data_IF_763843163033
#
_entry.id   IF_763843163033
#
_cell.length_a   1.000
_cell.length_b   1.000
_cell.length_c   1.000
_cell.angle_alpha   90.00
_cell.angle_beta   90.00
_cell.angle_gamma   90.00
#
_symmetry.space_group_name_H-M   'P 1'
#
loop_
_entity.id
_entity.type
_entity.pdbx_description
1 polymer ?
#
# COMPACT_ATOMS: atom_id res chain seq x y z
N UNK A 1 24.84 9.22 12.32
CA UNK A 1 24.90 8.24 11.34
C UNK A 1 24.54 6.83 12.13
N UNK A 2 22.86 6.60 12.47
CA UNK A 2 22.03 5.73 12.50
C UNK A 2 21.63 5.41 11.67
N UNK A 3 22.21 3.64 11.51
CA UNK A 3 21.45 2.91 10.86
C UNK A 3 20.68 2.17 11.32
N UNK A 4 19.55 2.28 10.51
CA UNK A 4 18.41 0.99 10.97
C UNK A 4 17.44 0.59 9.54
N UNK A 5 17.06 -0.63 9.16
CA UNK A 5 16.33 -0.98 8.13
C UNK A 5 14.68 -1.16 8.44
N UNK A 6 14.15 -0.74 9.88
CA UNK A 6 12.87 -1.34 10.32
C UNK A 6 12.33 0.10 10.73
N UNK A 7 12.24 1.06 10.37
CA UNK A 7 11.28 2.61 10.75
C UNK A 7 9.92 1.93 10.43
N UNK A 8 8.70 2.00 10.94
CA UNK A 8 7.58 2.11 10.72
C UNK A 8 7.13 2.76 9.70
N UNK A 9 7.87 3.77 9.11
CA UNK A 9 7.51 4.81 8.28
C UNK A 9 8.18 4.40 6.66
N UNK A 10 9.69 3.32 6.82
CA UNK A 10 9.80 2.81 5.94
C UNK A 10 9.26 1.67 5.06
N UNK A 11 8.37 1.02 6.44
CA UNK A 11 7.44 -0.32 5.56
C UNK A 11 6.28 0.63 4.88
N UNK A 12 5.43 1.81 5.77
CA UNK A 12 4.71 2.54 5.22
C UNK A 12 4.74 2.72 3.59
N UNK A 13 5.91 3.47 3.94
CA UNK A 13 6.45 3.73 2.55
C UNK A 13 6.54 2.89 1.30
N UNK A 14 7.18 1.64 1.60
CA UNK A 14 7.23 0.81 0.90
C UNK A 14 5.93 -0.26 0.60
N UNK A 15 5.26 -0.09 1.48
CA UNK A 15 4.13 -0.77 0.83
C UNK A 15 3.11 0.06 0.06
N UNK A 16 3.11 1.53 0.23
CA UNK A 16 2.47 2.86 -0.81
C UNK A 16 2.99 2.65 -2.35
N UNK A 17 4.39 2.66 -2.57
CA UNK A 17 4.87 2.00 -3.46
C UNK A 17 4.80 1.22 -4.25
N UNK A 18 4.40 -0.29 -3.77
CA UNK A 18 4.01 -1.50 -4.85
C UNK A 18 2.51 -1.00 -4.38
N UNK A 19 1.22 -0.09 -3.65
CA UNK A 19 -0.06 -0.44 -4.31
C UNK A 19 -0.03 0.79 -5.39
N UNK A 20 1.13 1.73 -5.52
CA UNK A 20 1.17 2.74 -6.55
C UNK A 20 1.13 1.82 -7.79
N UNK A 21 2.04 1.10 -7.97
CA UNK A 21 2.53 0.14 -9.04
C UNK A 21 1.59 -0.64 -9.80
N UNK A 22 0.35 -1.43 -9.15
CA UNK A 22 -0.87 -1.79 -8.85
C UNK A 22 -2.03 -0.90 -9.11
N UNK A 23 -2.30 -0.12 -8.47
CA UNK A 23 -3.66 1.33 -8.56
C UNK A 23 -3.29 2.19 -8.08
N UNK A 24 -2.22 2.96 -9.02
CA UNK A 24 -1.96 4.48 -8.67
C UNK A 24 -3.27 5.03 -7.94
N UNK A 25 -4.39 5.43 -8.80
CA UNK A 25 -5.36 5.93 -8.46
C UNK A 25 -6.04 5.87 -7.22
N UNK A 26 -5.89 4.42 -7.01
CA UNK A 26 -6.77 4.26 -5.29
C UNK A 26 -5.94 3.73 -4.29
N UNK A 27 -3.91 3.72 -4.28
CA UNK A 27 -2.95 4.38 -3.42
C UNK A 27 -2.87 5.63 -3.28
N UNK A 28 -3.37 6.57 -4.71
CA UNK A 28 -2.96 8.33 -4.06
C UNK A 28 -4.25 8.56 -2.94
N UNK A 29 -5.30 8.15 -3.36
CA UNK A 29 -7.08 8.43 -2.35
C UNK A 29 -6.64 7.98 -1.14
N UNK A 30 -5.92 7.23 -0.81
CA UNK A 30 -5.10 6.42 0.35
C UNK A 30 -4.46 7.40 1.06
N UNK A 31 -3.47 7.78 -0.05
CA UNK A 31 -2.48 8.67 0.74
C UNK A 31 -2.55 9.81 0.79
N UNK A 32 -3.99 10.84 0.36
CA UNK A 32 -4.25 12.01 0.63
C UNK A 32 -5.56 11.96 1.83
N UNK A 33 -5.94 10.56 2.33
CA UNK A 33 -7.11 10.40 3.55
C UNK A 33 -5.95 10.44 5.03
N UNK A 34 -4.94 9.41 4.29
CA UNK A 34 -3.61 9.57 5.63
C UNK A 34 -2.88 10.93 6.06
N UNK A 35 -2.77 11.82 4.81
CA UNK A 35 -1.87 12.90 4.95
C UNK A 35 -2.73 14.49 5.57
N UNK A 36 -4.23 13.83 5.56
CA UNK A 36 -5.52 14.90 5.94
C UNK A 36 -5.43 14.11 7.62
N UNK A 37 -5.32 12.99 7.76
CA UNK A 37 -5.13 12.75 9.10
C UNK A 37 -6.94 12.15 9.42
N UNK A 38 -7.71 11.73 8.73
CA UNK A 38 -8.65 10.92 8.25
C UNK A 38 -8.42 9.65 8.79
N UNK A 39 -7.56 9.17 8.18
CA UNK A 39 -7.03 7.51 8.62
C UNK A 39 -5.93 7.45 9.62
N UNK A 40 -5.31 6.55 9.97
CA UNK A 40 -4.34 6.14 10.87
C UNK A 40 -3.68 5.68 10.12
N UNK A 41 -2.24 5.31 10.57
CA UNK A 41 -0.81 4.75 9.84
C UNK A 41 -1.56 3.05 9.23
N UNK A 42 -2.37 2.65 10.88
CA UNK A 42 -2.66 1.17 10.15
C UNK A 42 -3.69 0.98 9.11
N UNK A 43 -4.53 1.92 9.19
CA UNK A 43 -5.42 1.45 8.15
C UNK A 43 -5.31 2.08 7.03
N UNK A 44 -4.59 3.04 7.04
CA UNK A 44 -3.58 3.17 4.97
C UNK A 44 -2.47 2.12 5.61
N UNK A 45 -1.99 1.32 5.89
CA UNK A 45 -0.73 0.31 6.22
C UNK A 45 -2.10 -1.07 5.32
N UNK A 46 -3.05 -0.97 5.80
CA UNK A 46 -3.90 -1.82 5.17
C UNK A 46 -4.43 -2.07 3.96
N UNK A 47 -5.23 -0.48 3.56
CA UNK A 47 -5.91 0.21 2.45
C UNK A 47 -4.50 -0.54 1.27
N UNK A 48 -3.60 0.14 1.49
CA UNK A 48 -2.35 -0.05 0.71
C UNK A 48 -1.53 -1.90 0.42
N UNK A 49 -2.03 -2.55 1.39
CA UNK A 49 -1.88 -4.05 1.37
C UNK A 49 -2.86 -4.57 0.22
N UNK A 50 -4.10 -4.35 0.58
CA UNK A 50 -5.62 -4.67 -0.09
C UNK A 50 -5.15 -4.57 -1.08
N UNK A 51 -4.82 -3.07 -1.81
CA UNK A 51 -4.98 -2.66 -3.07
C UNK A 51 -3.80 -3.96 -3.67
N UNK A 52 -2.22 -3.60 -3.42
CA UNK A 52 -1.46 -4.59 -3.76
C UNK A 52 -1.72 -5.95 -3.82
N UNK A 53 -2.66 -6.75 -2.96
CA UNK A 53 -3.12 -8.07 -2.66
C UNK A 53 -4.47 -8.49 -3.93
N UNK A 54 -5.46 -7.11 -4.01
CA UNK A 54 -6.21 -7.05 -5.01
C UNK A 54 -5.98 -7.60 -6.32
N UNK A 55 -4.84 -7.42 -7.00
CA UNK A 55 -4.14 -7.46 -8.64
C UNK A 55 -3.35 -8.92 -8.02
N UNK A 56 -2.86 -9.68 -7.27
CA UNK A 56 -2.95 -11.40 -6.99
C UNK A 56 -3.97 -11.71 -7.45
N UNK A 57 -5.05 -11.50 -6.39
CA UNK A 57 -6.23 -12.60 -6.61
C UNK A 57 -6.67 -12.44 -8.38
N UNK A 58 -7.02 -11.23 -8.85
CA UNK A 58 -7.65 -11.08 -10.00
C UNK A 58 -6.54 -11.72 -11.28
N UNK A 59 -5.03 -12.17 -10.93
CA UNK A 59 -4.17 -12.72 -11.62
C UNK A 59 -4.01 -14.21 -11.69
N UNK A 60 -4.40 -14.87 -10.35
CA UNK A 60 -4.49 -15.84 -9.98
C UNK A 60 -5.98 -16.66 -11.13
N UNK A 61 -6.85 -15.90 -11.11
CA UNK A 61 -7.92 -16.49 -11.95
C UNK A 61 -8.09 -16.13 -13.53
N UNK A 62 -6.86 -15.41 -13.49
CA UNK A 62 -6.83 -15.13 -15.07
C UNK A 62 -5.40 -16.71 -15.56
N UNK A 63 -5.17 -17.05 -14.95
CA UNK A 63 -4.20 -18.65 -15.27
C UNK A 63 -4.59 -20.27 -14.95
N UNK A 64 -6.22 -19.90 -13.91
CA UNK A 64 -7.08 -21.02 -14.22
C UNK A 64 -7.99 -21.21 -15.74
N UNK A 65 -7.82 -20.38 -17.07
CA UNK A 65 -8.46 -20.38 -18.14
C UNK A 65 -7.83 -21.21 -19.53
#
# INVERSE_FOLDING_TARGET
MTSWPNHPLAMLTELYVEALLVDEDAADQVWEAWDTGEIDDQVAWLAWWLITSGNLANSLLRLDR
#
